data_IF_372647812129
#
_entry.id   IF_372647812129
#
_cell.length_a   1.000
_cell.length_b   1.000
_cell.length_c   1.000
_cell.angle_alpha   90.00
_cell.angle_beta   90.00
_cell.angle_gamma   90.00
#
_symmetry.space_group_name_H-M   'P 1'
#
loop_
_entity.id
_entity.type
_entity.pdbx_description
1 polymer ?
#
# COMPACT_ATOMS: atom_id res chain seq x y z
N UNK A 1 -9.24 -63.73 -41.34
CA UNK A 1 -8.28 -64.97 -41.81
C UNK A 1 -6.73 -65.00 -41.49
N UNK A 2 -6.59 -65.76 -40.53
CA UNK A 2 -5.21 -66.42 -40.48
C UNK A 2 -4.14 -65.38 -41.00
N UNK A 3 -2.84 -65.74 -39.94
CA UNK A 3 -2.16 -66.09 -39.32
C UNK A 3 -1.62 -65.92 -37.99
N UNK A 4 -1.69 -67.50 -36.98
CA UNK A 4 -0.91 -68.03 -35.77
C UNK A 4 0.58 -67.47 -35.43
N UNK A 5 1.07 -67.37 -34.23
CA UNK A 5 1.26 -68.39 -33.20
C UNK A 5 1.82 -68.23 -32.20
N UNK A 6 2.09 -67.61 -30.63
CA UNK A 6 2.94 -68.04 -29.83
C UNK A 6 2.39 -68.85 -28.49
N UNK A 7 3.27 -69.99 -28.11
CA UNK A 7 2.65 -70.64 -26.96
C UNK A 7 2.80 -70.12 -25.74
N UNK A 8 1.83 -70.82 -24.36
CA UNK A 8 1.76 -70.36 -23.18
C UNK A 8 2.61 -71.21 -22.42
N UNK A 9 3.90 -70.07 -21.80
CA UNK A 9 4.90 -70.53 -21.00
C UNK A 9 3.61 -70.25 -19.30
N UNK A 10 3.76 -70.82 -18.68
CA UNK A 10 3.16 -70.61 -17.09
C UNK A 10 4.34 -70.02 -16.51
N UNK A 11 3.46 -69.72 -15.35
CA UNK A 11 3.93 -68.52 -14.59
C UNK A 11 5.64 -68.70 -13.57
N UNK A 12 6.60 -68.46 -13.52
CA UNK A 12 7.92 -68.09 -12.79
C UNK A 12 7.05 -67.63 -12.03
N UNK A 13 7.27 -68.04 -10.71
CA UNK A 13 6.81 -66.87 -9.09
C UNK A 13 8.68 -66.00 -9.32
N UNK A 14 8.45 -64.76 -9.80
CA UNK A 14 9.60 -63.96 -9.15
C UNK A 14 9.21 -63.62 -7.99
N UNK A 15 10.58 -63.61 -7.38
CA UNK A 15 10.61 -63.05 -6.01
C UNK A 15 10.56 -61.66 -5.90
N UNK A 16 9.23 -61.34 -5.63
CA UNK A 16 8.74 -59.86 -4.98
C UNK A 16 9.91 -59.87 -3.77
N UNK A 17 10.67 -59.57 -3.74
CA UNK A 17 11.64 -59.27 -2.32
C UNK A 17 11.00 -57.76 -2.42
N UNK A 18 10.46 -56.92 -0.86
CA UNK A 18 10.24 -55.95 -1.28
C UNK A 18 11.26 -54.74 -1.43
N UNK A 19 11.42 -53.96 -2.61
CA UNK A 19 12.33 -52.88 -2.63
C UNK A 19 12.46 -52.08 -1.05
N UNK A 20 13.36 -52.50 -0.66
CA UNK A 20 13.94 -51.70 0.67
C UNK A 20 14.49 -50.37 0.10
N UNK A 21 13.59 -49.48 0.13
CA UNK A 21 13.86 -47.95 0.00
C UNK A 21 14.64 -47.42 1.03
N UNK A 22 15.81 -47.65 0.94
CA UNK A 22 16.92 -46.72 2.11
C UNK A 22 16.41 -45.57 2.10
N UNK A 23 15.34 -45.43 3.23
CA UNK A 23 15.29 -44.03 3.52
C UNK A 23 16.64 -43.63 4.24
N UNK A 24 17.44 -42.53 3.89
CA UNK A 24 18.72 -42.08 4.50
C UNK A 24 18.21 -41.63 5.39
N UNK A 25 18.91 -41.70 6.59
CA UNK A 25 18.63 -42.07 7.71
C UNK A 25 17.86 -40.95 8.70
N UNK A 26 17.43 -41.28 9.35
CA UNK A 26 16.21 -40.43 10.73
C UNK A 26 17.13 -39.15 11.03
N UNK A 27 18.37 -39.21 11.00
CA UNK A 27 19.70 -38.19 11.54
C UNK A 27 19.64 -37.21 10.79
N UNK A 28 19.48 -37.29 9.51
CA UNK A 28 20.19 -35.99 8.27
C UNK A 28 19.05 -35.19 8.59
N UNK A 29 17.61 -35.43 8.48
CA UNK A 29 16.14 -34.76 9.07
C UNK A 29 16.42 -34.33 9.92
N UNK A 30 16.28 -34.96 11.15
CA UNK A 30 16.84 -34.33 12.45
C UNK A 30 17.81 -32.60 13.07
N UNK A 31 18.64 -33.00 12.37
CA UNK A 31 19.78 -32.42 11.83
C UNK A 31 19.29 -30.76 11.14
N UNK A 32 19.20 -31.31 10.33
CA UNK A 32 17.96 -29.95 9.49
C UNK A 32 17.38 -29.35 9.91
N UNK A 33 16.49 -29.87 10.96
CA UNK A 33 15.27 -29.30 11.74
C UNK A 33 15.76 -28.82 13.12
N UNK A 34 16.67 -29.27 13.56
CA UNK A 34 17.48 -28.12 14.94
C UNK A 34 18.23 -27.41 14.48
N UNK A 35 19.24 -27.12 13.39
CA UNK A 35 19.77 -26.25 11.97
C UNK A 35 18.86 -25.40 12.20
N UNK A 36 17.54 -25.55 11.36
CA UNK A 36 16.62 -24.34 10.64
C UNK A 36 16.07 -23.62 12.36
N UNK A 37 15.87 -24.35 13.33
CA UNK A 37 15.00 -23.59 14.81
C UNK A 37 16.26 -23.12 15.50
N UNK A 38 17.61 -23.61 15.52
CA UNK A 38 18.56 -22.38 15.63
C UNK A 38 18.94 -21.12 14.83
N UNK A 39 18.73 -21.28 13.58
CA UNK A 39 18.22 -20.00 12.73
C UNK A 39 17.26 -19.29 12.57
N UNK A 40 15.88 -20.09 13.31
CA UNK A 40 15.25 -18.79 13.77
C UNK A 40 15.47 -18.29 14.75
N UNK A 41 15.59 -19.19 15.89
CA UNK A 41 15.96 -18.65 16.93
C UNK A 41 16.74 -17.17 17.23
N UNK A 42 17.55 -17.31 16.33
CA UNK A 42 19.16 -16.03 16.09
C UNK A 42 18.22 -15.03 15.33
N UNK A 43 17.24 -15.14 14.21
CA UNK A 43 16.53 -13.65 13.86
C UNK A 43 15.42 -13.66 14.63
N UNK A 44 14.77 -14.30 15.21
CA UNK A 44 13.97 -13.64 16.19
C UNK A 44 14.70 -13.10 17.56
N UNK A 45 16.07 -13.13 17.73
CA UNK A 45 17.02 -12.25 18.36
C UNK A 45 16.85 -11.01 18.18
N UNK A 46 17.56 -10.96 16.41
CA UNK A 46 17.38 -9.67 16.01
C UNK A 46 16.63 -9.11 15.53
N UNK A 47 15.44 -9.53 15.51
CA UNK A 47 14.17 -9.01 15.35
C UNK A 47 13.80 -8.25 17.13
N UNK A 48 14.08 -8.70 18.11
CA UNK A 48 13.60 -8.23 19.29
C UNK A 48 15.05 -6.95 19.32
N UNK A 49 15.60 -7.07 19.01
CA UNK A 49 17.06 -6.10 19.00
C UNK A 49 16.75 -4.91 17.92
N UNK A 50 16.09 -5.02 17.09
CA UNK A 50 15.46 -3.85 16.04
C UNK A 50 13.98 -3.26 16.98
N UNK A 51 13.21 -4.38 17.01
CA UNK A 51 12.01 -3.66 18.21
C UNK A 51 12.36 -2.59 19.12
N UNK A 52 13.99 -3.34 20.04
CA UNK A 52 13.82 -2.59 21.36
C UNK A 52 14.70 -1.39 20.51
N UNK A 53 15.26 -1.09 19.47
CA UNK A 53 15.41 0.35 18.95
C UNK A 53 14.45 1.25 18.54
N UNK A 54 13.36 0.69 18.34
CA UNK A 54 11.60 1.37 18.15
C UNK A 54 11.58 1.94 19.45
N UNK A 55 11.42 1.07 20.51
CA UNK A 55 10.72 1.43 21.76
C UNK A 55 11.57 1.93 23.17
N UNK A 56 12.37 2.52 22.43
CA UNK A 56 14.01 2.87 22.92
C UNK A 56 13.32 4.58 23.41
N UNK A 57 12.45 4.72 24.45
CA UNK A 57 11.90 6.38 25.34
C UNK A 57 10.65 6.37 24.36
N UNK A 58 9.71 5.07 23.67
CA UNK A 58 9.20 5.44 23.09
C UNK A 58 7.94 3.98 23.93
N UNK A 59 7.08 4.08 24.66
CA UNK A 59 6.06 3.25 24.90
C UNK A 59 4.95 2.87 23.90
N UNK A 60 4.65 1.93 22.63
CA UNK A 60 3.50 1.67 22.32
C UNK A 60 2.21 1.34 22.80
N UNK A 61 2.68 1.06 23.79
CA UNK A 61 1.17 0.74 24.93
C UNK A 61 0.49 1.68 25.36
N UNK A 62 0.92 2.57 25.72
CA UNK A 62 0.56 3.83 26.03
C UNK A 62 0.39 5.18 25.37
N UNK A 63 0.47 4.98 24.17
CA UNK A 63 0.65 5.90 23.04
C UNK A 63 -0.81 6.92 22.82
N UNK A 64 -1.99 5.94 22.94
CA UNK A 64 -3.38 6.21 22.59
C UNK A 64 -3.52 7.02 23.89
N UNK A 65 -3.09 7.06 24.81
CA UNK A 65 -3.05 8.00 26.15
C UNK A 65 -2.36 9.14 26.05
N UNK A 66 -1.12 9.45 25.00
CA UNK A 66 -0.85 10.60 24.88
C UNK A 66 -1.47 11.05 24.02
N UNK A 67 -2.04 10.42 22.85
CA UNK A 67 -2.61 10.91 21.85
C UNK A 67 -4.23 12.01 22.22
N UNK A 68 -4.90 11.07 22.97
CA UNK A 68 -6.18 11.45 23.93
C UNK A 68 -5.96 12.63 24.86
N UNK A 69 -4.81 12.59 25.26
CA UNK A 69 -4.20 14.14 25.94
C UNK A 69 -4.39 14.91 24.86
N UNK A 70 -3.30 14.85 23.81
CA UNK A 70 -3.21 16.04 23.04
C UNK A 70 -4.25 16.22 22.60
N UNK A 71 -5.42 15.41 21.97
CA UNK A 71 -6.57 16.18 21.02
C UNK A 71 -6.80 17.42 21.17
N UNK A 72 -6.89 18.12 22.54
CA UNK A 72 -7.96 19.10 22.64
C UNK A 72 -6.48 20.35 22.35
N UNK A 73 -5.45 19.81 22.67
CA UNK A 73 -4.19 20.78 22.16
C UNK A 73 -4.19 21.17 20.44
N UNK A 74 -4.34 19.81 19.79
CA UNK A 74 -3.92 19.80 18.32
C UNK A 74 -5.54 20.55 17.66
N UNK A 75 -6.83 20.37 18.29
CA UNK A 75 -8.04 21.01 17.87
C UNK A 75 -7.88 22.79 18.14
N UNK A 76 -6.78 23.02 19.16
CA UNK A 76 -7.25 24.31 19.49
C UNK A 76 -6.08 25.46 18.12
N UNK A 77 -4.84 24.31 18.08
CA UNK A 77 -3.83 24.68 17.04
C UNK A 77 -4.15 24.55 15.56
N UNK A 78 -4.95 23.84 15.19
CA UNK A 78 -4.78 23.35 14.07
C UNK A 78 -5.37 24.28 12.66
N UNK A 79 -5.00 24.63 12.03
CA UNK A 79 -5.38 25.68 10.91
C UNK A 79 -5.01 25.01 9.51
N UNK A 80 -5.55 25.20 8.28
CA UNK A 80 -5.21 24.29 7.32
C UNK A 80 -4.15 24.46 6.56
N UNK A 81 -3.95 23.07 6.35
CA UNK A 81 -2.65 22.65 5.73
C UNK A 81 -1.55 22.51 7.28
N UNK A 82 -1.91 22.85 7.97
CA UNK A 82 -0.70 22.48 9.20
C UNK A 82 -1.06 20.87 9.54
N UNK A 83 0.47 20.96 10.71
CA UNK A 83 0.95 19.35 10.83
C UNK A 83 -0.54 18.78 11.77
N UNK A 84 -0.79 19.95 12.89
CA UNK A 84 -2.11 19.53 13.78
C UNK A 84 -3.37 19.56 12.96
N UNK A 85 -3.43 19.72 11.53
CA UNK A 85 -4.43 19.31 10.65
C UNK A 85 -4.48 18.19 10.21
N UNK A 86 -3.21 17.63 9.98
CA UNK A 86 -3.24 16.20 9.79
C UNK A 86 -3.33 15.31 11.22
N UNK A 87 -2.72 15.41 12.14
CA UNK A 87 -2.87 14.87 13.06
C UNK A 87 -4.21 14.64 13.52
N UNK A 88 -4.97 15.87 13.22
CA UNK A 88 -6.59 15.87 14.05
C UNK A 88 -7.49 14.78 12.36
N UNK A 89 -6.94 15.17 11.09
CA UNK A 89 -7.30 14.29 10.12
C UNK A 89 -6.94 12.29 10.58
N UNK A 90 -5.92 12.62 11.10
CA UNK A 90 -5.70 11.07 11.79
C UNK A 90 -6.54 10.16 13.02
N UNK A 91 -6.42 11.42 14.33
CA UNK A 91 -6.92 11.25 15.28
C UNK A 91 -8.44 10.97 15.84
N UNK A 92 -9.19 12.01 15.20
CA UNK A 92 -10.59 12.38 15.60
C UNK A 92 -11.84 11.29 14.92
N UNK A 93 -12.55 11.01 15.35
CA UNK A 93 -13.87 10.28 14.90
C UNK A 93 -13.74 10.95 13.95
N UNK A 94 -15.09 10.15 12.57
CA UNK A 94 -15.31 10.38 11.72
C UNK A 94 -16.78 11.95 11.94
N UNK A 95 -17.45 11.66 12.69
CA UNK A 95 -18.15 12.60 13.34
C UNK A 95 -17.46 14.39 13.39
N UNK A 96 -16.63 14.21 14.71
CA UNK A 96 -15.61 15.40 14.93
C UNK A 96 -14.59 15.75 13.55
N UNK A 97 -14.67 14.59 12.36
CA UNK A 97 -14.18 15.10 11.12
C UNK A 97 -14.92 16.30 10.91
N UNK A 98 -15.92 15.98 10.33
CA UNK A 98 -17.09 16.44 9.68
C UNK A 98 -17.09 18.31 9.90
N UNK A 99 -16.79 17.84 11.28
CA UNK A 99 -17.47 19.12 11.61
C UNK A 99 -15.61 20.05 12.09
N UNK A 100 -14.35 19.23 12.16
CA UNK A 100 -13.21 20.42 11.91
C UNK A 100 -13.34 21.00 10.63
N UNK A 101 -13.36 19.70 9.91
CA UNK A 101 -13.31 20.52 7.98
C UNK A 101 -14.13 21.76 7.84
N UNK A 102 -15.42 21.79 8.39
CA UNK A 102 -16.32 22.50 8.16
C UNK A 102 -15.73 23.90 8.90
N UNK A 103 -14.88 24.18 10.37
CA UNK A 103 -14.36 25.19 10.88
C UNK A 103 -13.27 25.52 9.99
N UNK A 104 -12.31 24.75 9.31
CA UNK A 104 -11.55 24.85 8.62
C UNK A 104 -11.19 25.51 7.72
N UNK A 105 -13.15 25.10 6.77
CA UNK A 105 -13.29 25.68 5.40
C UNK A 105 -13.88 27.52 5.53
N UNK A 106 -14.57 27.33 6.81
CA UNK A 106 -14.97 28.70 7.09
C UNK A 106 -14.17 29.56 7.81
N UNK A 107 -12.74 29.31 8.22
CA UNK A 107 -11.03 30.09 8.44
C UNK A 107 -10.89 30.50 6.96
N UNK A 108 -10.57 29.57 5.75
CA UNK A 108 -10.01 29.52 4.42
C UNK A 108 -11.06 30.66 3.70
N UNK A 109 -12.56 30.74 4.06
CA UNK A 109 -13.21 31.59 3.37
C UNK A 109 -13.60 33.14 4.05
N UNK A 110 -13.04 33.24 5.56
CA UNK A 110 -13.20 34.65 6.07
C UNK A 110 -11.80 35.25 5.76
N UNK A 111 -10.52 34.09 5.14
CA UNK A 111 -8.90 34.46 4.89
C UNK A 111 -8.74 34.97 3.80
N UNK A 112 -9.45 34.24 2.64
CA UNK A 112 -9.56 34.21 1.09
C UNK A 112 -10.25 34.04 0.44
N UNK A 113 -11.77 34.43 0.88
CA UNK A 113 -12.82 34.66 -0.12
C UNK A 113 -12.98 35.34 -1.36
N UNK A 114 -12.60 36.12 -1.59
CA UNK A 114 -12.36 36.94 -2.88
C UNK A 114 -11.72 35.99 -3.42
N UNK A 115 -10.87 35.76 -3.17
CA UNK A 115 -9.54 35.00 -3.89
C UNK A 115 -10.42 33.69 -4.80
N UNK A 116 -10.78 32.68 -3.50
CA UNK A 116 -11.43 31.26 -3.64
C UNK A 116 -12.89 31.88 -5.00
N UNK A 117 -13.30 32.57 -4.92
CA UNK A 117 -14.81 32.72 -5.65
C UNK A 117 -14.19 33.32 -7.31
N UNK A 118 -12.75 33.49 -7.59
CA UNK A 118 -12.47 34.06 -9.16
C UNK A 118 -11.65 32.93 -9.43
N UNK A 119 -11.06 31.81 -8.34
CA UNK A 119 -10.28 31.08 -8.94
C UNK A 119 -11.42 29.21 -9.96
N UNK A 120 -12.15 29.32 -10.05
CA UNK A 120 -12.94 28.36 -10.44
C UNK A 120 -12.69 28.46 -12.12
N UNK A 121 -12.28 27.36 -12.52
CA UNK A 121 -12.23 25.69 -12.87
C UNK A 121 -11.25 24.68 -13.21
N UNK A 122 -11.57 24.03 -12.12
CA UNK A 122 -10.95 22.52 -11.67
C UNK A 122 -10.57 21.81 -13.21
N UNK A 123 -8.41 22.02 -13.65
CA UNK A 123 -8.42 21.27 -14.41
C UNK A 123 -9.19 19.66 -13.94
N UNK A 124 -9.61 18.79 -14.88
CA UNK A 124 -10.28 17.59 -14.63
C UNK A 124 -9.16 16.59 -14.75
N UNK A 125 -8.00 16.95 -15.32
CA UNK A 125 -6.76 15.98 -15.10
C UNK A 125 -6.47 15.84 -13.28
N UNK A 126 -6.81 16.68 -12.36
CA UNK A 126 -6.09 16.54 -10.90
C UNK A 126 -6.97 16.06 -10.43
N UNK A 127 -8.87 15.52 -10.81
CA UNK A 127 -9.21 14.86 -9.66
C UNK A 127 -8.50 13.50 -9.75
N UNK A 128 -7.77 12.65 -10.69
CA UNK A 128 -7.29 11.41 -10.09
C UNK A 128 -6.72 11.71 -8.92
N UNK A 129 -5.32 12.52 -8.70
CA UNK A 129 -4.59 12.40 -7.87
C UNK A 129 -4.96 13.61 -6.16
N UNK A 130 -5.52 14.00 -6.45
CA UNK A 130 -6.53 14.60 -5.66
C UNK A 130 -7.62 13.38 -4.72
N UNK A 131 -8.47 12.48 -5.67
CA UNK A 131 -8.71 11.33 -5.29
C UNK A 131 -8.16 9.79 -4.54
N UNK A 132 -6.85 10.09 -4.80
CA UNK A 132 -5.91 9.02 -4.60
C UNK A 132 -5.48 9.81 -3.04
N UNK A 133 -4.96 10.97 -2.98
CA UNK A 133 -4.30 11.63 -1.65
C UNK A 133 -5.72 11.85 -0.69
N UNK A 134 -6.99 11.44 -0.93
CA UNK A 134 -7.88 11.07 -0.44
C UNK A 134 -7.86 9.33 0.07
N UNK A 135 -7.81 8.77 -0.74
CA UNK A 135 -7.98 7.55 -0.08
C UNK A 135 -6.02 7.13 0.50
N UNK A 136 -5.22 7.68 0.13
CA UNK A 136 -3.95 7.47 1.11
C UNK A 136 -4.55 7.79 2.65
N UNK A 137 -5.28 9.19 2.63
CA UNK A 137 -5.70 9.88 4.09
C UNK A 137 -6.40 8.90 4.67
N UNK A 138 -7.63 8.50 3.85
CA UNK A 138 -8.37 7.44 4.65
C UNK A 138 -7.69 5.97 5.26
N UNK A 139 -7.14 5.44 3.98
CA UNK A 139 -6.53 4.23 4.42
C UNK A 139 -5.47 4.28 5.48
N UNK A 140 -5.01 5.77 5.87
CA UNK A 140 -4.16 5.75 7.46
C UNK A 140 -4.51 6.21 8.40
N UNK A 141 -6.56 6.36 8.46
CA UNK A 141 -7.20 6.58 9.01
C UNK A 141 -7.42 5.18 9.97
N UNK A 142 -7.72 4.37 8.93
CA UNK A 142 -7.95 2.82 8.80
C UNK A 142 -7.04 2.05 10.28
N UNK A 143 -5.55 2.52 9.38
CA UNK A 143 -4.05 2.13 10.10
C UNK A 143 -4.36 2.14 11.81
N UNK A 144 -4.55 3.43 12.04
CA UNK A 144 -4.75 4.42 13.17
C UNK A 144 -5.75 4.26 14.15
N UNK A 145 -7.01 3.64 13.44
CA UNK A 145 -7.93 3.13 13.97
C UNK A 145 -7.93 3.10 15.36
N UNK A 146 -6.80 1.71 15.95
CA UNK A 146 -6.94 1.28 17.60
C UNK A 146 -6.55 2.61 18.30
N UNK A 147 -5.82 3.64 17.82
CA UNK A 147 -5.41 5.18 18.44
C UNK A 147 -6.69 6.08 19.10
N UNK A 148 -7.83 5.58 18.74
CA UNK A 148 -8.99 6.61 18.72
C UNK A 148 -9.98 5.89 19.89
N UNK A 149 -10.36 7.07 20.54
CA UNK A 149 -10.72 6.68 21.88
C UNK A 149 -12.23 5.41 21.61
N UNK A 150 -12.39 5.37 20.63
CA UNK A 150 -13.74 4.12 20.61
C UNK A 150 -13.76 2.81 19.45
N UNK A 151 -12.45 3.03 19.19
CA UNK A 151 -11.59 1.33 18.40
C UNK A 151 -11.86 0.30 19.27
N UNK A 152 -11.81 -0.54 18.92
CA UNK A 152 -11.85 -2.20 19.52
C UNK A 152 -10.64 -2.75 18.50
N UNK A 153 -10.07 -2.63 17.19
CA UNK A 153 -9.57 -2.95 16.51
C UNK A 153 -8.48 -3.59 16.97
N UNK A 154 -8.47 -5.40 16.64
CA UNK A 154 -7.20 -5.57 16.75
C UNK A 154 -5.55 -4.99 16.33
N UNK A 155 -4.95 -4.73 16.82
CA UNK A 155 -3.13 -4.55 16.74
C UNK A 155 -2.49 -5.94 16.28
N UNK A 156 -2.04 -6.26 15.00
CA UNK A 156 -1.45 -7.29 14.38
C UNK A 156 0.41 -6.79 14.22
N UNK A 157 0.97 -6.86 15.81
CA UNK A 157 2.34 -6.18 16.09
C UNK A 157 3.08 -6.85 15.49
N UNK A 158 4.26 -6.63 14.72
CA UNK A 158 5.62 -7.19 14.05
C UNK A 158 6.76 -7.91 14.79
N UNK A 159 5.99 -7.43 16.14
CA UNK A 159 7.30 -8.15 16.93
C UNK A 159 6.50 -9.68 17.38
N UNK A 160 5.36 -9.92 16.66
CA UNK A 160 4.27 -11.38 17.21
C UNK A 160 4.75 -11.84 15.76
N UNK A 161 5.36 -11.36 14.53
CA UNK A 161 5.84 -12.67 13.49
C UNK A 161 6.50 -13.27 13.13
N UNK A 162 6.45 -14.04 14.35
CA UNK A 162 7.52 -15.05 14.97
C UNK A 162 8.39 -16.58 14.05
N UNK A 163 7.41 -16.54 13.13
CA UNK A 163 7.10 -17.48 12.01
C UNK A 163 7.80 -17.10 11.13
N UNK A 164 7.95 -16.08 10.66
CA UNK A 164 9.13 -15.38 9.60
C UNK A 164 9.62 -14.18 10.27
N UNK A 165 10.61 -14.09 10.97
CA UNK A 165 11.07 -13.16 11.90
C UNK A 165 12.01 -12.32 10.99
N UNK A 166 12.65 -13.08 9.75
CA UNK A 166 13.18 -11.85 8.96
C UNK A 166 12.62 -10.99 7.60
N UNK A 167 11.73 -11.12 7.63
CA UNK A 167 10.50 -10.06 6.95
C UNK A 167 10.50 -9.11 7.93
N UNK A 168 10.07 -9.43 8.52
CA UNK A 168 9.54 -8.09 9.75
C UNK A 168 10.58 -7.46 10.49
N UNK A 169 11.95 -8.07 10.43
CA UNK A 169 13.06 -7.45 10.87
C UNK A 169 13.19 -6.68 9.89
N UNK A 170 13.54 -6.86 8.29
CA UNK A 170 13.70 -6.34 7.17
C UNK A 170 12.79 -5.06 6.73
N UNK A 171 11.64 -5.13 7.49
CA UNK A 171 10.96 -4.00 7.16
C UNK A 171 10.84 -2.80 8.32
N UNK A 172 11.05 -3.31 9.40
CA UNK A 172 12.05 -2.11 10.72
C UNK A 172 13.12 -1.66 9.94
N UNK A 173 13.99 -2.40 9.68
CA UNK A 173 15.31 -1.52 8.95
C UNK A 173 14.60 -0.71 8.06
N UNK A 174 14.10 -0.92 7.01
CA UNK A 174 13.33 -0.13 6.07
C UNK A 174 12.40 0.64 6.90
N UNK A 175 11.78 0.57 7.67
CA UNK A 175 11.14 2.30 8.29
C UNK A 175 12.08 2.65 9.29
N UNK A 176 13.37 2.81 9.84
CA UNK A 176 14.09 3.50 10.17
C UNK A 176 15.36 4.63 9.61
N UNK A 177 15.27 4.31 8.12
CA UNK A 177 15.83 4.86 7.30
C UNK A 177 14.50 5.51 6.83
N UNK A 178 13.20 5.49 6.61
CA UNK A 178 12.26 6.53 6.26
C UNK A 178 11.96 7.40 7.15
N UNK A 179 12.02 7.02 8.47
CA UNK A 179 11.65 7.60 9.55
C UNK A 179 13.12 8.95 9.74
N UNK A 180 13.91 8.68 9.90
CA UNK A 180 15.30 9.31 9.97
C UNK A 180 15.60 10.59 8.65
N UNK A 181 14.83 10.03 7.93
CA UNK A 181 14.80 10.91 6.55
C UNK A 181 13.60 11.87 6.51
N UNK A 182 12.49 11.71 7.10
CA UNK A 182 11.37 12.88 7.33
C UNK A 182 11.76 13.02 8.40
N UNK A 183 12.26 13.02 9.70
CA UNK A 183 13.03 13.46 11.00
C UNK A 183 13.68 14.94 10.26
N UNK A 184 14.63 14.43 9.62
CA UNK A 184 15.46 15.67 9.03
C UNK A 184 14.85 16.75 7.90
N UNK A 185 13.73 16.01 7.33
CA UNK A 185 12.57 16.85 6.06
C UNK A 185 11.67 17.63 7.31
N UNK A 186 11.20 17.50 8.60
CA UNK A 186 10.06 18.03 9.19
C UNK A 186 11.56 19.07 9.84
N UNK A 187 12.81 19.21 10.76
CA UNK A 187 13.75 19.77 11.01
C UNK A 187 14.08 20.43 9.94
N UNK A 188 14.20 20.45 8.47
CA UNK A 188 14.48 21.61 7.88
C UNK A 188 13.23 22.59 7.13
N UNK A 189 12.23 21.43 7.39
CA UNK A 189 10.80 22.56 7.52
C UNK A 189 10.30 23.76 8.34
N UNK A 190 10.73 23.57 9.93
CA UNK A 190 11.29 24.47 10.67
C UNK A 190 12.05 25.69 10.46
N UNK A 191 12.83 25.31 9.75
CA UNK A 191 13.88 26.41 9.27
C UNK A 191 13.80 27.50 8.44
N UNK A 192 13.59 26.43 7.13
CA UNK A 192 13.27 27.19 5.61
C UNK A 192 11.96 25.92 5.11
N UNK A 193 10.84 26.79 4.58
CA UNK A 193 9.94 26.02 4.04
C UNK A 193 10.22 26.37 2.62
N UNK A 194 10.57 25.58 2.05
CA UNK A 194 11.14 25.41 0.69
C UNK A 194 10.56 25.18 -0.43
N UNK A 195 9.39 24.96 -0.48
CA UNK A 195 8.58 24.46 -1.65
C UNK A 195 7.15 24.70 -1.67
N UNK A 196 6.75 25.31 -2.68
CA UNK A 196 4.99 25.10 -2.69
C UNK A 196 4.74 23.23 -2.72
N UNK A 197 4.15 23.31 -1.58
CA UNK A 197 3.63 21.75 -1.64
C UNK A 197 2.24 22.00 -2.73
N UNK A 198 2.35 20.30 -2.65
CA UNK A 198 1.09 19.86 -3.49
C UNK A 198 0.86 18.74 -3.27
N UNK A 199 -0.62 17.99 -4.11
CA UNK A 199 -0.91 17.21 -4.07
C UNK A 199 -0.68 16.46 -5.49
N UNK A 200 -1.24 17.28 -6.61
CA UNK A 200 -1.33 16.85 -7.86
C UNK A 200 0.27 16.67 -8.69
N UNK A 201 0.77 15.53 -8.93
CA UNK A 201 1.61 15.03 -9.62
C UNK A 201 2.03 15.86 -10.92
N UNK A 202 2.64 16.96 -11.30
CA UNK A 202 3.25 17.96 -12.60
C UNK A 202 3.62 16.52 -13.97
N UNK A 203 3.24 15.39 -13.81
CA UNK A 203 3.95 14.32 -14.98
C UNK A 203 2.48 14.89 -15.57
N UNK A 204 2.67 14.44 -17.45
CA UNK A 204 1.43 14.35 -18.38
C UNK A 204 0.71 13.26 -18.64
N UNK A 205 -0.08 12.85 -18.76
CA UNK A 205 -0.62 11.57 -18.94
C UNK A 205 0.41 10.21 -19.84
N UNK A 206 1.45 9.61 -19.35
CA UNK A 206 2.58 8.89 -19.76
C UNK A 206 2.66 7.50 -19.20
N UNK A 207 3.46 6.84 -19.81
CA UNK A 207 3.63 5.67 -18.96
C UNK A 207 4.24 5.51 -17.45
N UNK A 208 5.40 6.76 -16.93
CA UNK A 208 5.39 7.05 -16.08
C UNK A 208 4.30 7.29 -15.15
N UNK A 209 3.96 8.15 -15.17
CA UNK A 209 2.43 8.85 -14.57
C UNK A 209 1.92 6.98 -13.80
N UNK A 210 1.58 6.49 -15.34
CA UNK A 210 0.84 5.24 -15.00
C UNK A 210 1.45 4.27 -14.02
N UNK A 211 2.84 4.16 -13.95
CA UNK A 211 3.63 3.39 -12.98
C UNK A 211 4.09 3.98 -11.58
N UNK A 212 3.72 5.73 -11.51
CA UNK A 212 3.92 6.14 -10.57
C UNK A 212 2.31 6.22 -9.65
N UNK A 213 1.34 5.98 -10.27
CA UNK A 213 -0.27 5.70 -9.43
C UNK A 213 -0.20 4.34 -9.47
N UNK A 214 -0.07 3.51 -10.09
CA UNK A 214 0.37 1.65 -10.05
C UNK A 214 0.97 1.62 -8.17
N UNK A 215 2.71 2.24 -8.47
CA UNK A 215 3.76 2.61 -6.95
C UNK A 215 2.22 3.11 -6.04
N UNK A 216 1.86 3.53 -6.39
CA UNK A 216 0.68 4.40 -5.23
C UNK A 216 -0.07 3.51 -4.69
N UNK A 217 -0.83 2.66 -5.45
CA UNK A 217 -1.89 1.79 -5.37
C UNK A 217 -1.43 0.56 -4.93
N UNK A 218 -0.71 0.30 -5.17
CA UNK A 218 0.28 -1.23 -4.26
C UNK A 218 0.47 -1.08 -2.87
N UNK A 219 0.89 0.30 -2.76
CA UNK A 219 1.31 1.10 -1.71
C UNK A 219 0.06 0.95 -0.59
N UNK A 220 -1.07 1.47 -1.27
CA UNK A 220 -2.27 1.55 -0.20
C UNK A 220 -3.01 0.03 0.15
N UNK A 221 -2.74 -1.04 -0.76
CA UNK A 221 -3.10 -2.26 -0.37
C UNK A 221 -2.21 -3.00 0.13
N UNK A 222 -0.91 -2.83 -0.17
CA UNK A 222 0.28 -3.19 0.90
C UNK A 222 -0.46 -3.33 2.60
N UNK A 223 -0.81 -1.65 2.74
CA UNK A 223 -1.54 -0.72 3.44
C UNK A 223 -2.22 -1.92 4.34
N UNK A 224 -3.53 -2.21 3.43
CA UNK A 224 -4.36 -2.76 4.17
C UNK A 224 -4.27 -4.39 4.47
N UNK A 225 -3.88 -5.15 3.82
CA UNK A 225 -2.83 -6.01 4.19
C UNK A 225 -2.35 -6.30 5.76
N UNK A 226 -2.02 -5.22 6.56
CA UNK A 226 -1.31 -5.16 7.50
C UNK A 226 -2.30 -4.90 8.62
N UNK A 227 -3.83 -4.73 7.68
CA UNK A 227 -5.19 -4.70 9.29
C UNK A 227 -5.70 -6.33 9.39
N UNK A 228 -4.88 -7.44 8.49
CA UNK A 228 -5.47 -8.61 8.75
C UNK A 228 -4.17 -9.65 9.28
N UNK A 229 -4.36 -10.62 9.83
CA UNK A 229 -3.11 -11.34 10.37
C UNK A 229 -2.56 -12.45 8.89
N UNK A 230 -3.23 -12.68 8.46
CA UNK A 230 -3.41 -14.03 6.94
C UNK A 230 -2.34 -13.29 6.10
N UNK A 231 -2.77 -12.07 5.87
CA UNK A 231 -1.73 -11.47 4.76
C UNK A 231 -0.69 -11.21 4.73
N UNK A 232 -0.08 -10.97 6.03
CA UNK A 232 1.33 -10.58 5.80
C UNK A 232 2.35 -11.79 5.50
N UNK A 233 1.71 -12.93 5.68
CA UNK A 233 3.00 -13.81 5.28
C UNK A 233 2.90 -15.05 3.94
N UNK A 234 2.55 -13.79 2.76
CA UNK A 234 2.04 -14.17 1.41
C UNK A 234 3.79 -14.98 0.33
N UNK A 235 3.37 -16.49 0.46
CA UNK A 235 4.61 -17.41 -0.31
C UNK A 235 3.84 -17.54 -1.81
N UNK A 236 4.59 -18.09 -2.59
CA UNK A 236 4.27 -18.37 -3.81
C UNK A 236 2.76 -19.20 -3.83
N UNK A 237 3.34 -20.31 -2.76
CA UNK A 237 2.31 -21.57 -2.06
C UNK A 237 0.71 -21.29 -2.16
N UNK A 238 0.72 -20.04 -1.73
CA UNK A 238 -0.41 -19.36 -1.34
C UNK A 238 -1.38 -18.80 -3.04
N UNK A 239 -0.68 -19.51 -3.92
CA UNK A 239 -1.67 -19.11 -5.38
C UNK A 239 -2.45 -20.80 -5.27
N UNK A 240 -1.89 -21.88 -4.54
CA UNK A 240 -2.75 -23.38 -4.50
C UNK A 240 -4.04 -23.48 -3.31
N UNK A 241 -5.28 -23.59 -4.27
CA UNK A 241 -6.57 -23.95 -3.75
C UNK A 241 -5.94 -25.18 -2.61
N UNK A 242 -5.05 -25.92 -2.80
CA UNK A 242 -4.38 -26.95 -1.95
C UNK A 242 -4.11 -26.63 -0.49
N UNK A 243 -3.52 -25.33 -0.64
CA UNK A 243 -2.63 -24.33 0.47
C UNK A 243 -3.68 -24.21 1.35
N UNK A 244 -4.43 -23.37 0.68
CA UNK A 244 -5.82 -22.75 0.89
C UNK A 244 -6.81 -23.75 1.91
N UNK A 245 -7.14 -24.99 1.24
CA UNK A 245 -8.01 -25.83 2.05
C UNK A 245 -7.15 -26.36 2.86
N UNK A 246 -5.93 -26.56 3.04
CA UNK A 246 -4.93 -27.47 3.83
C UNK A 246 -4.87 -26.35 5.12
N UNK A 247 -4.62 -25.47 5.07
CA UNK A 247 -4.72 -24.09 5.95
C UNK A 247 -5.67 -24.09 6.92
N UNK A 248 -6.89 -23.95 5.90
CA UNK A 248 -8.40 -23.61 6.65
C UNK A 248 -8.44 -25.03 7.54
N UNK A 249 -8.40 -26.29 7.12
CA UNK A 249 -8.54 -27.60 7.75
C UNK A 249 -7.43 -27.56 9.17
N UNK A 250 -6.55 -27.31 9.20
CA UNK A 250 -5.52 -27.40 10.39
C UNK A 250 -5.80 -26.12 11.03
N UNK A 251 -6.11 -24.53 10.61
CA UNK A 251 -6.96 -23.97 11.39
C UNK A 251 -7.85 -23.98 12.14
N UNK A 252 -8.96 -25.31 11.59
CA UNK A 252 -9.95 -25.62 12.54
C UNK A 252 -9.83 -27.05 13.36
N UNK A 253 -9.11 -27.83 13.03
CA UNK A 253 -8.53 -28.80 13.82
C UNK A 253 -7.76 -29.05 14.79
N UNK A 254 -6.33 -28.22 14.24
CA UNK A 254 -5.30 -27.64 15.22
C UNK A 254 -4.77 -26.53 15.08
N UNK A 255 -5.52 -25.42 15.85
CA UNK A 255 -5.09 -24.23 15.94
C UNK A 255 -3.67 -24.18 16.20
N UNK A 256 -3.13 -24.81 17.76
CA UNK A 256 -2.00 -24.97 17.99
C UNK A 256 -1.10 -24.75 17.42
N UNK A 257 -1.02 -26.19 16.48
CA UNK A 257 -0.05 -25.86 15.07
C UNK A 257 -0.32 -25.44 14.31
N UNK A 258 -1.17 -24.46 14.14
CA UNK A 258 -1.52 -23.62 13.01
C UNK A 258 -0.96 -22.17 13.79
N UNK A 259 -0.76 -21.92 14.57
CA UNK A 259 -0.18 -21.13 15.28
C UNK A 259 1.23 -21.09 15.49
N UNK A 260 1.71 -21.98 15.70
CA UNK A 260 3.17 -22.44 15.57
C UNK A 260 3.93 -21.98 13.76
N UNK A 261 2.66 -22.58 13.12
CA UNK A 261 3.02 -21.41 11.78
C UNK A 261 2.79 -20.42 11.02
N UNK A 262 2.55 -19.89 11.98
CA UNK A 262 2.13 -18.11 12.20
C UNK A 262 0.97 -18.28 10.86
N UNK A 263 -0.24 -19.21 11.04
CA UNK A 263 -1.24 -19.11 9.95
C UNK A 263 -2.46 -18.28 11.00
N UNK A 264 -2.47 -18.90 12.35
CA UNK A 264 -3.58 -17.97 13.27
C UNK A 264 -2.24 -17.24 14.16
N UNK A 265 -2.86 -15.78 14.25
CA UNK A 265 -2.47 -15.16 15.38
C UNK A 265 -2.14 -15.34 17.15
N UNK A 266 -1.24 -14.79 17.42
CA UNK A 266 -0.99 -15.54 18.99
C UNK A 266 -2.34 -15.17 19.69
N UNK A 267 -2.75 -16.07 20.86
CA UNK A 267 -3.62 -16.18 21.85
C UNK A 267 -3.59 -14.32 22.10
N UNK A 268 -2.83 -13.99 22.36
CA UNK A 268 -2.41 -12.93 23.35
C UNK A 268 -1.74 -11.82 22.26
N UNK A 269 -2.46 -10.59 21.86
CA UNK A 269 -2.30 -9.30 21.26
C UNK A 269 -1.26 -8.35 21.69
N UNK A 270 -0.25 -8.63 22.61
CA UNK A 270 0.61 -7.69 23.18
C UNK A 270 1.40 -7.10 22.52
N UNK A 271 1.52 -5.42 22.94
CA UNK A 271 1.94 -4.51 22.37
C UNK A 271 3.76 -4.64 22.81
N UNK A 272 4.52 -4.45 22.06
CA UNK A 272 6.09 -4.41 22.15
C UNK A 272 6.44 -3.42 23.68
N UNK A 273 7.23 -4.01 24.85
CA UNK A 273 7.55 -2.76 25.98
C UNK A 273 8.43 -1.84 25.78
N UNK A 274 8.19 -0.72 26.40
CA UNK A 274 9.60 0.14 25.98
C UNK A 274 10.53 -0.50 26.54
N UNK A 275 11.74 -0.51 25.72
CA UNK A 275 13.03 -0.97 26.13
C UNK A 275 14.19 0.07 26.97
N UNK A 276 13.91 1.29 27.33
CA UNK A 276 13.96 2.39 27.56
C UNK A 276 13.00 3.14 28.00
N UNK A 277 12.75 3.73 29.29
CA UNK A 277 12.08 4.81 29.73
C UNK A 277 12.36 6.50 29.00
N UNK A 278 13.88 6.55 28.49
CA UNK A 278 14.38 7.40 28.02
C UNK A 278 15.09 7.23 26.66
N UNK A 279 14.59 8.55 25.70
CA UNK A 279 15.79 8.43 24.33
C UNK A 279 16.82 9.23 24.42
N UNK A 280 17.81 8.63 24.14
CA UNK A 280 18.94 9.05 24.01
C UNK A 280 19.10 9.96 22.69
N UNK A 281 20.38 11.09 22.12
CA UNK A 281 20.61 11.37 20.95
C UNK A 281 21.03 10.88 19.89
N UNK A 282 20.19 10.52 18.84
CA UNK A 282 20.65 9.28 17.84
C UNK A 282 19.44 7.92 18.25
N UNK A 283 18.57 8.01 18.81
CA UNK A 283 18.02 6.77 19.04
C UNK A 283 16.50 7.61 18.19
N UNK A 284 15.61 6.54 17.74
CA UNK A 284 14.38 6.89 16.33
C UNK A 284 13.43 7.82 17.35
N UNK A 285 13.20 7.76 18.73
CA UNK A 285 12.12 8.07 19.63
C UNK A 285 12.46 10.14 19.85
N UNK A 286 13.76 10.16 19.92
CA UNK A 286 14.42 11.41 20.34
C UNK A 286 14.42 12.62 19.13
N UNK A 287 13.26 13.20 20.15
CA UNK A 287 13.49 14.47 19.09
C UNK A 287 14.02 16.20 19.99
N UNK A 288 14.69 16.40 19.35
CA UNK A 288 15.64 17.67 19.37
C UNK A 288 14.76 18.89 20.48
N UNK A 289 13.77 19.11 19.82
CA UNK A 289 12.69 20.43 19.92
C UNK A 289 11.94 20.18 21.15
N UNK A 290 11.47 19.12 22.37
CA UNK A 290 10.96 18.91 23.18
C UNK A 290 10.42 19.86 23.89
N UNK A 291 9.32 20.82 22.98
CA UNK A 291 8.35 21.50 23.40
C UNK A 291 6.79 21.43 23.99
N UNK A 292 6.87 22.08 25.34
CA UNK A 292 5.73 22.01 25.85
C UNK A 292 4.90 20.65 26.34
N UNK A 293 3.33 20.79 26.49
CA UNK A 293 2.64 19.80 26.71
C UNK A 293 1.86 19.44 25.13
N UNK A 294 2.33 20.57 23.85
CA UNK A 294 1.60 20.11 22.72
C UNK A 294 2.66 19.86 21.89
N UNK A 295 3.70 19.20 22.08
CA UNK A 295 4.54 19.03 20.90
C UNK A 295 3.81 18.06 19.87
N UNK A 296 3.18 18.64 18.42
CA UNK A 296 3.21 18.21 17.18
C UNK A 296 3.83 17.20 16.76
N UNK A 297 5.30 17.49 16.70
CA UNK A 297 6.55 17.01 16.39
C UNK A 297 7.02 15.86 16.86
N UNK A 298 7.12 15.50 18.61
CA UNK A 298 6.85 14.42 18.77
C UNK A 298 6.06 13.31 18.78
N UNK A 299 4.71 14.06 18.16
CA UNK A 299 3.26 12.98 18.35
C UNK A 299 4.03 12.46 16.50
N UNK A 300 4.04 13.62 15.78
CA UNK A 300 4.64 12.97 14.11
C UNK A 300 5.42 11.73 14.31
N UNK A 301 6.36 11.91 15.06
CA UNK A 301 7.86 10.85 15.28
C UNK A 301 6.90 9.79 15.95
N UNK A 302 6.18 9.94 16.77
CA UNK A 302 5.81 9.09 17.68
C UNK A 302 4.68 7.57 17.19
N UNK A 303 4.03 8.81 16.08
CA UNK A 303 2.33 8.05 15.05
C UNK A 303 3.91 7.40 14.18
N UNK A 304 4.47 7.92 13.51
CA UNK A 304 5.76 7.30 12.67
C UNK A 304 6.29 5.71 13.10
N UNK A 305 6.68 5.65 14.35
CA UNK A 305 7.24 4.54 15.15
C UNK A 305 5.88 3.57 15.61
N UNK A 306 4.69 4.00 15.97
CA UNK A 306 3.85 2.93 15.65
C UNK A 306 3.37 2.41 15.21
N UNK A 307 3.37 2.84 13.52
CA UNK A 307 2.82 2.49 12.42
C UNK A 307 3.54 1.67 12.32
N UNK A 308 5.24 2.08 12.53
CA UNK A 308 6.32 0.63 12.15
C UNK A 308 6.56 -0.11 12.65
N UNK A 309 6.02 -0.63 14.36
CA UNK A 309 5.96 -1.68 15.25
C UNK A 309 4.40 -2.05 14.52
N UNK A 310 3.37 -1.76 14.22
CA UNK A 310 2.08 -1.78 14.01
C UNK A 310 1.53 -2.54 13.06
N UNK A 311 2.14 -2.16 11.92
CA UNK A 311 1.80 -2.11 10.38
C UNK A 311 3.03 -2.08 9.36
N UNK A 312 4.25 -1.56 9.84
CA UNK A 312 5.50 -2.36 9.28
C UNK A 312 5.63 -0.83 8.66
N UNK A 313 6.92 -1.71 7.08
CA UNK A 313 7.56 -0.54 6.40
C UNK A 313 5.99 0.45 5.69
N UNK A 314 4.97 -0.27 4.83
CA UNK A 314 4.26 0.57 4.39
C UNK A 314 3.10 1.62 4.45
N UNK A 315 2.55 1.50 6.28
CA UNK A 315 2.28 2.27 6.74
C UNK A 315 3.08 3.53 6.83
N UNK A 316 4.06 3.36 7.41
CA UNK A 316 5.36 4.30 7.78
C UNK A 316 5.59 5.42 6.66
N UNK A 317 5.49 4.91 5.28
CA UNK A 317 6.09 5.08 3.88
C UNK A 317 4.95 6.26 3.57
N UNK A 318 3.72 5.81 3.47
CA UNK A 318 2.29 6.15 3.48
C UNK A 318 2.11 6.92 4.81
N UNK A 319 2.42 7.34 5.39
CA UNK A 319 2.42 8.53 6.76
C UNK A 319 3.51 9.89 6.46
N UNK A 320 4.75 9.47 6.23
CA UNK A 320 5.45 10.01 6.18
C UNK A 320 5.37 11.17 4.95
N UNK A 321 4.71 10.17 3.79
CA UNK A 321 4.64 11.07 2.53
C UNK A 321 3.33 11.99 2.57
N UNK A 322 2.56 11.54 3.20
CA UNK A 322 1.26 12.52 3.39
C UNK A 322 1.56 13.38 4.22
N UNK A 323 2.63 12.82 5.28
CA UNK A 323 2.92 14.32 6.15
C UNK A 323 3.60 15.61 5.23
N UNK A 324 4.40 14.92 4.34
CA UNK A 324 5.67 16.16 3.69
C UNK A 324 4.04 17.25 2.82
N UNK A 325 2.83 16.60 2.68
CA UNK A 325 2.47 18.09 1.98
C UNK A 325 1.40 18.89 2.99
N UNK A 326 2.23 18.75 4.76
CA UNK A 326 1.34 19.48 5.24
C UNK A 326 2.75 20.41 6.27
N UNK A 327 2.68 21.62 6.79
CA UNK A 327 3.62 21.81 7.18
C UNK A 327 3.26 22.49 8.59
N UNK A 328 4.93 23.09 9.45
CA UNK A 328 4.77 23.79 10.47
C UNK A 328 4.17 24.91 10.12
N UNK A 329 3.97 26.09 9.26
CA UNK A 329 3.74 27.33 8.90
C UNK A 329 2.46 27.90 8.87
N UNK A 330 2.13 28.41 9.46
CA UNK A 330 0.85 29.19 9.31
C UNK A 330 0.87 29.58 8.21
N UNK A 331 -0.67 29.77 7.65
CA UNK A 331 -0.54 29.98 5.77
C UNK A 331 -0.95 31.67 6.02
N UNK A 332 0.18 32.17 5.10
CA UNK A 332 0.57 33.82 5.16
C UNK A 332 -1.08 34.45 4.16
N UNK A 333 -1.42 35.52 5.12
CA UNK A 333 -2.35 36.42 4.22
C UNK A 333 -2.28 36.58 3.03
N UNK A 334 -1.14 36.65 2.28
CA UNK A 334 -0.87 36.85 0.89
C UNK A 334 -0.58 35.40 0.36
N UNK A 335 -0.99 34.43 0.76
CA UNK A 335 -0.70 32.66 0.14
C UNK A 335 -1.10 33.08 -1.50
N UNK A 336 -0.22 32.46 -2.30
CA UNK A 336 -0.42 32.17 -3.71
C UNK A 336 -1.77 31.68 -4.13
N UNK A 337 -2.33 31.87 -5.16
CA UNK A 337 -3.29 31.14 -5.32
C UNK A 337 -3.96 29.20 -5.36
N UNK A 338 -2.34 29.17 -5.79
CA UNK A 338 -1.76 27.78 -5.42
C UNK A 338 -1.57 26.64 -4.40
N UNK A 339 -1.26 27.70 -3.46
CA UNK A 339 -1.61 27.32 -2.13
C UNK A 339 -2.96 27.31 -1.44
N UNK A 340 -3.64 28.24 -2.11
CA UNK A 340 -4.99 28.96 -1.58
C UNK A 340 -5.96 27.43 -1.93
N UNK A 341 -5.45 27.00 -2.99
CA UNK A 341 -6.50 26.07 -3.73
C UNK A 341 -5.72 24.46 -3.08
N UNK A 342 -4.80 24.35 -2.63
CA UNK A 342 -4.36 23.23 -2.33
C UNK A 342 -4.79 22.86 -0.19
N UNK A 343 -5.12 24.51 0.22
CA UNK A 343 -5.51 24.46 1.56
C UNK A 343 -6.82 24.27 1.41
N UNK A 344 -7.76 24.63 0.14
CA UNK A 344 -9.07 23.98 0.05
C UNK A 344 -9.26 22.93 -0.21
N UNK A 345 -8.47 22.17 -0.80
CA UNK A 345 -8.80 20.73 -0.92
C UNK A 345 -8.54 20.18 0.35
N UNK A 346 -7.63 20.34 1.10
CA UNK A 346 -7.25 19.61 2.91
C UNK A 346 -7.93 19.82 3.38
N UNK A 347 -8.91 21.08 3.53
CA UNK A 347 -10.26 20.97 4.36
C UNK A 347 -11.24 20.44 3.57
N UNK A 348 -11.28 19.96 2.40
CA UNK A 348 -12.65 19.25 2.00
C UNK A 348 -12.46 17.24 1.45
N UNK A 349 -11.45 17.31 2.25
CA UNK A 349 -10.98 15.88 1.88
C UNK A 349 -12.07 14.95 2.52
N UNK A 350 -13.10 14.50 1.61
CA UNK A 350 -13.99 13.70 1.75
C UNK A 350 -13.26 12.53 2.15
N UNK A 351 -13.50 11.64 3.11
CA UNK A 351 -13.12 10.28 3.22
C UNK A 351 -14.30 9.40 3.36
N UNK A 352 -14.11 8.61 2.26
CA UNK A 352 -14.94 7.86 1.75
C UNK A 352 -15.40 6.70 2.68
N UNK A 353 -16.40 6.63 3.25
CA UNK A 353 -16.56 4.96 4.46
C UNK A 353 -16.82 3.58 3.41
N UNK A 354 -16.79 3.69 2.53
CA UNK A 354 -17.02 2.54 1.79
C UNK A 354 -16.18 1.99 0.75
N UNK A 355 -15.10 3.05 0.32
CA UNK A 355 -14.05 2.99 -0.75
C UNK A 355 -13.34 1.63 -0.21
N UNK A 356 -12.57 1.20 0.88
CA UNK A 356 -11.98 0.33 1.60
C UNK A 356 -12.53 -0.89 1.91
N UNK A 357 -13.07 -1.82 1.15
CA UNK A 357 -13.37 -3.29 1.73
C UNK A 357 -12.61 -3.94 2.17
N UNK A 358 -12.62 -3.88 3.71
CA UNK A 358 -11.14 -5.00 4.17
C UNK A 358 -11.35 -6.03 4.30
N UNK A 359 -12.29 -6.99 3.43
CA UNK A 359 -12.48 -8.12 2.93
C UNK A 359 -10.92 -8.33 2.58
N UNK A 360 -10.72 -9.55 2.50
CA UNK A 360 -9.19 -9.81 2.37
C UNK A 360 -8.82 -10.66 1.16
N UNK A 361 -8.17 -10.00 0.17
CA UNK A 361 -8.14 -10.28 -1.41
C UNK A 361 -8.39 -11.98 -1.53
N UNK A 362 -9.55 -12.11 -2.24
CA UNK A 362 -9.61 -13.87 -2.50
C UNK A 362 -8.57 -14.29 -3.38
N UNK A 363 -7.65 -14.66 -2.84
CA UNK A 363 -6.54 -14.94 -3.74
C UNK A 363 -7.25 -16.10 -4.26
N UNK A 364 -6.85 -15.90 -6.11
CA UNK A 364 -7.49 -16.53 -7.14
C UNK A 364 -7.38 -17.61 -7.15
N UNK A 365 -7.91 -18.84 -6.70
CA UNK A 365 -7.48 -19.80 -6.52
C UNK A 365 -7.13 -20.73 -7.29
N UNK A 366 -5.69 -20.91 -7.34
CA UNK A 366 -4.76 -21.72 -8.91
C UNK A 366 -5.71 -22.88 -8.21
N UNK A 367 -6.28 -23.78 -9.30
CA UNK A 367 -7.09 -24.46 -9.83
C UNK A 367 -8.35 -25.16 -10.13
N UNK A 368 -8.76 -25.37 -11.41
CA UNK A 368 -9.52 -26.22 -12.16
C UNK A 368 -9.42 -26.71 -13.14
N UNK A 369 -8.71 -26.98 -13.95
CA UNK A 369 -8.59 -26.79 -15.47
C UNK A 369 -7.98 -26.06 -16.20
N UNK A 370 -6.95 -26.22 -16.73
CA UNK A 370 -6.54 -24.79 -17.52
C UNK A 370 -7.64 -24.50 -18.95
N UNK A 371 -9.06 -23.77 -18.31
CA UNK A 371 -9.71 -23.66 -19.25
C UNK A 371 -9.13 -22.84 -20.59
N UNK A 372 -9.00 -22.76 -21.84
CA UNK A 372 -8.08 -22.09 -22.42
C UNK A 372 -9.10 -20.87 -22.53
N UNK A 373 -7.97 -19.54 -22.05
CA UNK A 373 -8.21 -18.51 -21.78
C UNK A 373 -8.09 -17.92 -20.49
N UNK A 374 -7.66 -18.66 -19.18
CA UNK A 374 -6.97 -18.53 -18.08
C UNK A 374 -6.07 -17.41 -18.05
N UNK A 375 -5.63 -16.32 -17.79
CA UNK A 375 -4.62 -15.80 -17.76
C UNK A 375 -3.32 -15.62 -16.41
N UNK A 376 -2.96 -16.80 -16.48
CA UNK A 376 -2.28 -17.13 -14.98
C UNK A 376 -1.04 -16.13 -15.13
N UNK A 377 0.01 -15.92 -16.10
CA UNK A 377 0.91 -15.72 -15.50
C UNK A 377 0.51 -14.34 -15.32
N UNK A 378 -0.80 -13.57 -15.85
CA UNK A 378 -0.93 -11.98 -15.50
C UNK A 378 -1.28 -12.22 -13.50
N UNK A 379 -1.78 -12.66 -13.13
CA UNK A 379 -1.80 -13.28 -11.65
C UNK A 379 -0.81 -13.54 -10.99
N UNK A 380 0.19 -14.34 -11.29
CA UNK A 380 1.35 -14.21 -10.65
C UNK A 380 2.58 -13.61 -11.43
N UNK A 381 2.24 -12.31 -12.13
CA UNK A 381 3.03 -11.01 -12.38
C UNK A 381 2.40 -10.33 -11.58
N UNK A 382 1.38 -10.22 -11.18
CA UNK A 382 0.88 -9.28 -10.29
C UNK A 382 1.09 -9.59 -8.54
N UNK A 383 0.89 -11.02 -8.36
CA UNK A 383 1.42 -11.13 -7.29
C UNK A 383 2.85 -11.01 -6.86
N UNK A 384 3.79 -11.44 -7.34
CA UNK A 384 5.51 -10.76 -7.82
C UNK A 384 5.36 -9.34 -7.93
N UNK A 385 4.62 -8.74 -8.76
CA UNK A 385 4.99 -6.74 -8.13
C UNK A 385 4.73 -6.76 -6.70
N UNK A 386 3.89 -7.31 -6.17
CA UNK A 386 3.08 -7.14 -4.86
C UNK A 386 4.25 -7.22 -4.00
N UNK A 387 4.86 -8.16 -4.25
CA UNK A 387 6.09 -8.87 -2.98
C UNK A 387 7.56 -7.94 -3.87
N UNK A 388 7.79 -7.36 -4.93
CA UNK A 388 8.65 -6.14 -4.87
C UNK A 388 8.48 -4.62 -4.56
N UNK A 389 7.23 -4.61 -4.27
CA UNK A 389 6.86 -3.32 -3.93
C UNK A 389 7.54 -3.05 -2.45
N UNK A 390 7.63 -4.05 -1.62
CA UNK A 390 8.00 -3.73 -0.12
C UNK A 390 10.14 -3.05 -0.39
N UNK A 391 10.66 -3.95 -1.44
CA UNK A 391 11.83 -3.71 -1.79
C UNK A 391 11.80 -2.73 -2.55
N UNK A 392 11.21 -1.86 -3.23
CA UNK A 392 10.69 -0.68 -4.24
C UNK A 392 10.78 0.47 -3.50
N UNK A 393 9.78 0.09 -2.29
CA UNK A 393 9.76 1.36 -1.14
C UNK A 393 10.73 1.24 -0.21
N UNK A 394 11.41 -0.10 0.16
CA UNK A 394 12.73 0.49 1.39
C UNK A 394 13.98 0.83 0.01
N UNK A 395 13.90 1.29 -1.00
CA UNK A 395 15.03 1.71 -1.66
C UNK A 395 14.69 3.04 -1.87
N UNK A 396 13.52 3.67 -2.21
CA UNK A 396 13.05 4.87 -2.38
C UNK A 396 12.14 4.89 -0.95
N UNK A 397 12.99 5.97 -0.24
CA UNK A 397 12.30 6.03 1.25
C UNK A 397 11.16 7.29 1.47
N UNK A 398 10.59 8.23 0.04
CA UNK A 398 9.75 8.83 -0.15
C UNK A 398 9.30 8.63 -1.81
N UNK A 399 8.12 8.36 -1.94
CA UNK A 399 7.30 8.71 -3.42
C UNK A 399 6.92 10.27 -3.25
N UNK A 400 7.16 10.71 -2.65
CA UNK A 400 7.01 12.42 -2.55
C UNK A 400 8.04 13.01 -2.96
N UNK A 401 7.77 13.73 -4.17
CA UNK A 401 8.99 14.59 -4.92
C UNK A 401 9.24 13.75 -6.02
N UNK A 402 8.63 12.44 -6.43
CA UNK A 402 8.73 12.29 -7.57
C UNK A 402 8.42 12.89 -9.03
N UNK A 403 8.62 14.29 -9.11
CA UNK A 403 7.88 15.17 -10.45
C UNK A 403 8.48 14.68 -11.56
N UNK A 404 9.56 13.93 -12.12
CA UNK A 404 9.69 13.97 -13.04
C UNK A 404 10.04 12.44 -13.96
N UNK A 405 9.54 12.62 -15.09
CA UNK A 405 9.81 10.87 -15.55
C UNK A 405 11.35 10.11 -15.31
N UNK A 406 11.85 10.96 -15.15
CA UNK A 406 13.80 10.64 -14.50
C UNK A 406 13.26 9.98 -13.39
N UNK A 407 12.58 10.89 -12.54
CA UNK A 407 12.65 10.14 -11.53
C UNK A 407 12.06 8.66 -10.83
N UNK A 408 10.59 9.12 -11.70
CA UNK A 408 9.98 7.14 -11.64
C UNK A 408 10.90 6.07 -12.55
N UNK A 409 11.55 6.43 -13.55
CA UNK A 409 12.28 5.69 -13.87
C UNK A 409 13.70 5.06 -12.86
N UNK A 410 14.34 5.73 -12.31
CA UNK A 410 15.48 5.66 -11.36
C UNK A 410 14.40 5.03 -10.31
N UNK A 411 13.22 4.83 -9.96
CA UNK A 411 13.17 4.51 -8.60
C UNK A 411 12.33 3.15 -9.01
N UNK A 412 12.06 2.94 -10.35
CA UNK A 412 11.75 1.35 -11.21
C UNK A 412 13.20 0.26 -10.69
N UNK A 413 12.24 -0.69 -10.42
CA UNK A 413 13.37 -2.14 -10.62
C UNK A 413 13.79 -2.35 -12.48
N UNK A 414 15.21 -2.69 -12.60
CA UNK A 414 15.51 -3.17 -13.73
C UNK A 414 14.49 -4.09 -14.08
N UNK A 415 13.99 -4.10 -15.67
CA UNK A 415 13.15 -5.18 -15.98
C UNK A 415 13.65 -6.15 -15.95
N UNK A 416 13.13 -7.28 -15.46
CA UNK A 416 13.60 -8.79 -15.63
C UNK A 416 14.41 -9.23 -16.25
N UNK A 417 15.59 -9.80 -16.45
CA UNK A 417 16.34 -10.29 -17.68
C UNK A 417 15.36 -11.13 -18.05
N UNK A 418 14.97 -10.54 -19.30
CA UNK A 418 13.97 -11.80 -19.90
C UNK A 418 14.88 -12.45 -20.94
N UNK A 419 14.87 -13.77 -21.71
CA UNK A 419 15.78 -14.36 -22.44
C UNK A 419 15.38 -13.66 -23.67
N UNK A 420 16.69 -13.59 -24.65
CA UNK A 420 16.02 -12.86 -25.82
C UNK A 420 15.05 -13.52 -26.23
N UNK A 421 14.64 -14.75 -26.25
CA UNK A 421 13.43 -15.70 -26.87
C UNK A 421 12.56 -15.37 -26.47
N UNK A 422 12.17 -14.89 -25.40
CA UNK A 422 11.05 -14.30 -24.71
C UNK A 422 10.78 -13.19 -24.80
N UNK A 423 11.58 -12.60 -25.40
CA UNK A 423 11.56 -10.81 -25.95
C UNK A 423 11.15 -10.80 -27.58
N UNK A 424 11.86 -11.83 -28.22
CA UNK A 424 11.54 -11.89 -29.20
C UNK A 424 9.84 -12.78 -29.67
N UNK A 425 9.59 -13.57 -28.64
CA UNK A 425 8.37 -14.36 -28.75
C UNK A 425 7.09 -13.07 -28.44
N UNK A 426 7.08 -12.11 -27.68
CA UNK A 426 6.29 -11.01 -27.06
C UNK A 426 6.50 -9.77 -28.09
N UNK A 427 7.33 -9.95 -28.98
CA UNK A 427 7.39 -9.09 -29.92
C UNK A 427 6.82 -9.70 -31.23
N UNK A 428 6.84 -11.35 -31.50
CA UNK A 428 6.18 -11.68 -32.49
C UNK A 428 4.84 -11.62 -32.42
N UNK A 429 4.23 -11.58 -31.06
CA UNK A 429 3.19 -11.99 -30.66
C UNK A 429 2.45 -10.63 -30.44
N UNK A 430 3.22 -9.09 -30.04
CA UNK A 430 2.78 -7.84 -30.62
C UNK A 430 2.46 -7.83 -32.10
N UNK A 431 3.06 -8.20 -32.74
CA UNK A 431 3.54 -7.28 -34.68
C UNK A 431 2.13 -8.90 -35.29
N UNK A 432 1.80 -9.97 -34.54
CA UNK A 432 0.76 -10.44 -34.85
C UNK A 432 -0.27 -10.22 -34.28
N UNK A 433 -0.87 -9.41 -33.14
CA UNK A 433 -1.80 -8.72 -32.79
C UNK A 433 -2.59 -7.53 -33.78
N UNK A 434 -1.26 -6.87 -34.03
CA UNK A 434 -1.46 -5.65 -34.87
C UNK A 434 -2.10 -6.14 -36.50
N UNK A 435 -1.52 -7.34 -37.06
CA UNK A 435 -1.92 -7.47 -38.15
C UNK A 435 -3.36 -8.75 -38.35
N UNK A 436 -3.92 -8.67 -36.98
CA UNK A 436 -5.31 -9.06 -36.76
C UNK A 436 -6.49 -8.21 -36.44
N UNK A 437 -5.87 -6.85 -35.76
CA UNK A 437 -6.74 -5.71 -35.71
C UNK A 437 -6.74 -4.95 -37.14
N UNK A 438 -5.89 -5.42 -38.27
CA UNK A 438 -5.73 -4.46 -39.66
C UNK A 438 -7.32 -5.06 -40.38
N UNK A 439 -8.14 -6.19 -40.00
CA UNK A 439 -9.14 -6.57 -41.02
C UNK A 439 -10.26 -6.79 -40.74
N UNK A 440 -10.53 -6.63 -39.23
CA UNK A 440 -12.10 -6.60 -38.88
C UNK A 440 -11.94 -5.45 -37.69
N UNK A 441 -12.25 -3.86 -38.08
CA UNK A 441 -13.31 -2.91 -37.53
C UNK A 441 -14.29 -2.66 -38.18
N UNK A 442 -15.15 -2.68 -37.96
CA UNK A 442 -16.56 -2.15 -38.81
C UNK A 442 -16.84 -1.50 -38.47
N UNK A 443 -15.97 -0.29 -39.98
CA UNK A 443 -16.77 0.91 -39.81
C UNK A 443 -17.89 1.48 -40.54
N UNK A 444 -18.80 1.22 -38.93
CA UNK A 444 -20.62 2.10 -39.52
C UNK A 444 -20.42 3.26 -38.19
N UNK A 445 -19.84 4.03 -38.65
CA UNK A 445 -20.24 5.38 -37.83
C UNK A 445 -21.78 5.19 -37.64
N UNK A 446 -22.65 5.33 -36.59
CA UNK A 446 -23.93 5.98 -37.15
C UNK A 446 -24.40 7.60 -36.69
N UNK A 447 -24.01 7.95 -37.65
CA UNK A 447 -24.00 9.38 -37.68
C UNK A 447 -23.84 10.31 -39.23
N UNK A 448 -24.58 9.62 -40.10
CA UNK A 448 -24.87 10.04 -41.28
C UNK A 448 -26.18 10.37 -41.52
N UNK A 449 -26.71 11.03 -41.21
CA UNK A 449 -28.24 12.30 -40.96
C UNK A 449 -27.87 12.70 -42.54
N UNK A 450 -28.53 11.76 -44.12
CA UNK A 450 -28.32 12.63 -45.20
C UNK A 450 -28.44 14.18 -45.11
N UNK A 451 -28.07 15.41 -45.75
CA UNK A 451 -28.09 16.64 -45.56
C UNK A 451 -28.47 16.15 -47.41
N UNK A 452 -29.99 16.26 -47.56
CA UNK A 452 -29.77 16.81 -48.99
C UNK A 452 -30.21 17.93 -49.15
N UNK A 453 -29.37 18.34 -50.44
CA UNK A 453 -29.48 20.02 -51.01
C UNK A 453 -30.75 20.47 -51.12
N UNK A 454 -30.88 21.43 -51.15
CA UNK A 454 -32.55 22.24 -51.56
C UNK A 454 -31.91 22.53 -53.45
N UNK A 455 -32.40 21.76 -53.96
CA UNK A 455 -32.56 22.39 -55.27
C UNK A 455 -32.88 23.62 -55.57
N UNK A 456 -32.14 24.63 -56.41
CA UNK A 456 -32.74 25.82 -56.66
C UNK A 456 -33.72 26.16 -57.32
N UNK A 457 -34.36 27.09 -57.34
CA UNK A 457 -35.99 27.06 -58.16
C UNK A 457 -35.47 26.95 -59.66
N UNK A 458 -36.58 26.71 -60.80
CA UNK A 458 -37.02 27.06 -61.65
C UNK A 458 -38.27 27.63 -62.01
N UNK A 459 -39.02 29.17 -61.43
CA UNK A 459 -40.00 29.39 -62.24
C UNK A 459 -40.70 29.11 -63.52
N UNK A 460 -42.01 29.00 -63.38
CA UNK A 460 -42.92 29.72 -64.47
C UNK A 460 -44.50 29.32 -64.00
N UNK A 461 -45.55 30.16 -63.19
CA UNK A 461 -46.74 30.62 -63.25
C UNK A 461 -47.39 29.93 -63.78
N UNK A 462 -48.98 29.81 -63.73
CA UNK A 462 -49.92 31.01 -63.13
C UNK A 462 -51.01 30.16 -62.07
N UNK A 463 -52.34 31.33 -62.50
CA UNK A 463 -53.38 30.64 -62.22
C UNK A 463 -53.73 30.88 -61.21
N UNK A 464 -54.79 31.38 -60.38
CA UNK A 464 -56.44 32.09 -60.03
C UNK A 464 -56.73 31.24 -59.42
N UNK A 465 -57.26 31.36 -58.26
CA UNK A 465 -58.92 31.64 -57.48
C UNK A 465 -58.72 31.41 -56.19
#
# INVERSE_FOLDING_TARGET
MDYFSYVPGGPNPVDTQPMDIIVDEPYHCAMIEEKSQEILEAENEKLDQAIAQFTKGFDPSTFRNEIISALRGLASSALPGTYEHLLMLCFITDDELQDMQKELENLLQLSYGQVLDELVPRPKTNITDESYFATEIETLRRLLEPLRADSTSPVYWLSLRRANPTKARQQLEAATKVINVFKKDVLADMQFDPQERKIVNPLPVSTERSAFVSMKHLRIDACKDTLHWDEYNQSNMNLTMFYHAYKKLLCENNPDKAREWGWLPPVVLEAPRASSPQASIGDLAYWPLKQGINNKYDLLVKTALWLALARGLPAVHLFCDCARVFTSLVPSQDASPRTIVLLRHLTRLRVPVEAINPNPRTPVPFQKRCQRGDNDDYFEDVWRSDQDLEKDLAQNVSLYGMDTAKDVRRARPPPPRRSFQQQAQLIKDALTVEVNFADVWPRKDPASVSLIPPSLPKLIFPLFA
#
